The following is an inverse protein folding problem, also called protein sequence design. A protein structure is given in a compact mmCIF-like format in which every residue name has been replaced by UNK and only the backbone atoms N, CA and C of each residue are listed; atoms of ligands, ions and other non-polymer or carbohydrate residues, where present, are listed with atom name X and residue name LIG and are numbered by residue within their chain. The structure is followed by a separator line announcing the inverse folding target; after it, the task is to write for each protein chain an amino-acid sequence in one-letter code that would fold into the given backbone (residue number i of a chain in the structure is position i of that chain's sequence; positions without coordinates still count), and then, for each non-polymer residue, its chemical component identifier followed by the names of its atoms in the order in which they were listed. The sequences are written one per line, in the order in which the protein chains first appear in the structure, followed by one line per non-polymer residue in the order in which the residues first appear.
data_IF_971709719618
#
_entry.id   IF_971709719618
#
_cell.length_a   1.000
_cell.length_b   1.000
_cell.length_c   1.000
_cell.angle_alpha   90.00
_cell.angle_beta   90.00
_cell.angle_gamma   90.00
#
_symmetry.space_group_name_H-M   'P 1'
#
loop_
_entity.id
_entity.type
_entity.pdbx_description
1 polymer ?
#
# COMPACT_ATOMS: atom_id res chain seq x y z
N UNK A 1 -33.30 -27.47 54.65
CA UNK A 1 -33.70 -25.82 54.17
C UNK A 1 -31.87 -25.15 53.96
N UNK A 2 -31.30 -25.29 54.38
CA UNK A 2 -29.69 -24.51 54.59
C UNK A 2 -28.77 -25.51 53.67
N UNK A 3 -28.84 -26.75 53.07
CA UNK A 3 -28.05 -27.38 51.87
C UNK A 3 -28.90 -26.77 50.39
N UNK A 4 -30.29 -26.69 50.33
CA UNK A 4 -30.98 -26.36 48.85
C UNK A 4 -30.57 -25.22 48.55
N UNK A 5 -30.06 -23.73 49.48
CA UNK A 5 -30.26 -22.86 49.52
C UNK A 5 -28.28 -22.83 48.87
N UNK A 6 -27.43 -23.57 49.51
CA UNK A 6 -25.89 -23.88 48.89
C UNK A 6 -25.67 -23.86 47.61
N UNK A 7 -26.77 -25.20 46.82
CA UNK A 7 -26.94 -25.45 46.00
C UNK A 7 -27.14 -24.76 44.59
N UNK A 8 -28.26 -24.42 45.44
CA UNK A 8 -28.58 -23.00 44.21
C UNK A 8 -27.70 -21.53 44.08
N UNK A 9 -27.32 -21.50 44.81
CA UNK A 9 -26.21 -20.17 44.58
C UNK A 9 -25.06 -20.66 44.07
N UNK A 10 -24.28 -21.83 44.14
CA UNK A 10 -23.46 -22.59 43.80
C UNK A 10 -23.68 -22.65 41.80
N UNK A 11 -25.03 -23.11 41.63
CA UNK A 11 -25.48 -23.01 40.74
C UNK A 11 -25.66 -22.21 39.47
N UNK A 12 -26.03 -20.83 40.22
CA UNK A 12 -26.08 -19.42 39.53
C UNK A 12 -24.49 -18.98 39.19
N UNK A 13 -23.80 -18.77 40.21
CA UNK A 13 -22.03 -18.88 40.09
C UNK A 13 -21.57 -19.56 38.59
N UNK A 14 -21.91 -20.97 38.89
CA UNK A 14 -21.52 -21.78 37.27
C UNK A 14 -22.39 -20.63 36.05
N UNK A 15 -23.58 -20.32 36.30
CA UNK A 15 -24.05 -20.32 35.06
C UNK A 15 -24.19 -18.78 34.71
N UNK A 16 -23.18 -17.88 35.30
CA UNK A 16 -23.09 -16.77 35.13
C UNK A 16 -21.29 -16.69 34.52
N UNK A 17 -20.69 -17.58 34.86
CA UNK A 17 -18.80 -17.89 34.43
C UNK A 17 -19.26 -18.28 32.45
N UNK A 18 -20.14 -18.85 32.01
CA UNK A 18 -20.31 -19.24 30.84
C UNK A 18 -20.98 -18.33 29.89
N UNK A 19 -21.43 -17.13 30.40
CA UNK A 19 -21.64 -16.23 29.50
C UNK A 19 -20.38 -15.06 29.31
N UNK A 20 -19.43 -15.22 29.80
CA UNK A 20 -18.78 -14.19 29.62
C UNK A 20 -17.38 -14.82 28.34
N UNK A 21 -17.68 -15.94 27.36
CA UNK A 21 -17.07 -16.15 25.97
C UNK A 21 -17.32 -15.19 24.90
N UNK A 22 -16.92 -13.95 25.23
CA UNK A 22 -17.02 -12.60 24.35
C UNK A 22 -16.33 -12.88 23.38
N UNK A 23 -16.70 -12.85 22.17
CA UNK A 23 -15.93 -13.09 20.59
C UNK A 23 -15.23 -12.25 20.51
N UNK A 24 -13.86 -12.02 20.87
CA UNK A 24 -13.19 -11.00 20.38
C UNK A 24 -12.73 -11.58 19.07
N UNK A 25 -13.48 -11.34 17.80
CA UNK A 25 -13.22 -11.53 16.50
C UNK A 25 -12.57 -10.34 16.28
N UNK A 26 -10.98 -10.71 16.60
CA UNK A 26 -9.88 -9.52 16.31
C UNK A 26 -9.32 -10.66 15.10
N UNK A 27 -10.26 -9.90 14.11
CA UNK A 27 -9.55 -10.02 12.21
C UNK A 27 -8.61 -9.42 12.24
N UNK A 28 -7.47 -9.84 13.17
CA UNK A 28 -5.47 -9.45 12.59
C UNK A 28 -5.65 -10.42 11.57
N UNK A 29 -5.79 -9.47 10.21
CA UNK A 29 -5.53 -10.25 8.99
C UNK A 29 -4.02 -9.81 9.24
N UNK A 30 -2.75 -10.76 9.69
CA UNK A 30 -1.42 -10.77 9.51
C UNK A 30 -1.05 -10.98 8.11
N UNK A 31 -1.37 -10.67 7.00
CA UNK A 31 -0.43 -10.71 6.14
C UNK A 31 1.04 -10.51 6.31
N UNK A 32 1.57 -11.49 6.28
CA UNK A 32 2.73 -11.81 6.54
C UNK A 32 4.09 -11.05 5.98
N UNK A 33 3.67 -9.70 6.25
CA UNK A 33 4.88 -9.58 5.30
C UNK A 33 6.10 -9.65 6.28
N UNK A 34 7.08 -10.33 5.72
CA UNK A 34 8.33 -10.39 5.83
C UNK A 34 8.99 -9.47 6.52
N UNK A 35 9.54 -9.82 7.83
CA UNK A 35 10.30 -8.29 8.43
C UNK A 35 11.17 -7.83 7.69
N UNK A 36 10.89 -6.65 6.43
CA UNK A 36 11.87 -6.34 5.75
C UNK A 36 12.91 -5.09 7.13
N UNK A 37 13.67 -5.86 6.92
CA UNK A 37 14.88 -4.82 7.33
C UNK A 37 14.62 -3.89 7.19
N UNK A 38 14.55 -2.27 8.10
CA UNK A 38 14.35 -1.70 8.30
C UNK A 38 13.96 -0.43 6.69
N UNK A 39 13.09 0.29 6.46
CA UNK A 39 12.35 0.59 5.18
C UNK A 39 13.51 1.22 4.47
N UNK A 40 13.95 -0.16 3.42
CA UNK A 40 14.49 0.54 2.37
C UNK A 40 14.31 1.40 1.28
N UNK A 41 14.69 2.64 1.58
CA UNK A 41 13.92 3.83 0.80
C UNK A 41 14.75 3.40 -1.01
N UNK A 42 13.50 3.30 -1.37
CA UNK A 42 13.78 3.14 -3.11
C UNK A 42 14.48 4.25 -3.43
N UNK A 43 16.28 4.00 -3.80
CA UNK A 43 16.47 5.17 -4.51
C UNK A 43 16.77 4.76 -6.07
N UNK A 44 15.89 5.06 -6.52
CA UNK A 44 15.67 4.22 -8.06
C UNK A 44 15.75 5.71 -9.37
N UNK A 45 16.79 5.57 -9.62
CA UNK A 45 16.81 6.35 -10.89
C UNK A 45 15.91 6.77 -11.60
N UNK A 46 14.68 5.85 -12.08
CA UNK A 46 13.67 5.61 -12.71
C UNK A 46 12.85 6.69 -12.09
N UNK A 47 12.81 6.95 -10.64
CA UNK A 47 11.69 7.86 -9.69
C UNK A 47 12.25 9.25 -10.20
N UNK A 48 11.53 10.45 -10.72
CA UNK A 48 12.24 11.69 -10.60
C UNK A 48 11.15 12.19 -10.09
N UNK A 49 11.94 12.76 -8.98
CA UNK A 49 11.00 14.24 -7.96
C UNK A 49 12.00 15.24 -7.85
N UNK A 50 11.48 16.38 -7.74
CA UNK A 50 12.03 17.63 -7.31
C UNK A 50 11.96 17.97 -5.63
N UNK A 51 13.24 18.49 -5.13
CA UNK A 51 13.53 18.57 -3.95
C UNK A 51 12.18 18.88 -2.77
N UNK A 52 11.15 19.45 -3.34
CA UNK A 52 10.47 20.25 -2.56
C UNK A 52 9.39 19.15 -2.38
N UNK A 53 8.95 17.92 -3.29
CA UNK A 53 8.54 16.69 -2.78
C UNK A 53 9.01 15.90 -2.13
N UNK A 54 10.56 15.30 -2.51
CA UNK A 54 11.21 14.80 -1.06
C UNK A 54 11.15 14.51 0.40
N UNK A 55 10.60 15.91 0.58
CA UNK A 55 10.19 15.81 2.17
C UNK A 55 8.92 15.76 2.31
N UNK A 56 7.96 15.84 1.27
CA UNK A 56 6.35 15.40 1.67
C UNK A 56 6.28 14.15 1.25
N UNK A 57 6.28 13.27 0.38
CA UNK A 57 6.07 11.93 -0.53
C UNK A 57 7.71 11.31 -0.47
N UNK A 58 7.48 9.89 -0.51
CA UNK A 58 8.75 9.13 -0.25
C UNK A 58 7.60 7.87 -1.50
N UNK A 59 9.25 6.84 -1.77
CA UNK A 59 8.56 5.80 -2.53
C UNK A 59 8.92 5.02 -1.96
N UNK A 60 8.12 4.07 -1.40
CA UNK A 60 8.29 2.98 -0.34
C UNK A 60 8.65 1.69 -1.16
N UNK A 61 8.07 0.98 -1.93
CA UNK A 61 8.15 0.26 -2.76
C UNK A 61 8.20 0.25 -4.31
N UNK A 62 9.07 -0.12 -4.91
CA UNK A 62 8.77 -0.28 -6.90
C UNK A 62 8.86 -1.77 -7.09
N UNK A 63 7.87 -2.16 -7.62
CA UNK A 63 7.60 -3.34 -8.16
C UNK A 63 7.26 -3.58 -9.84
N UNK A 64 7.75 -4.36 -10.60
CA UNK A 64 7.67 -4.64 -12.00
C UNK A 64 7.06 -6.02 -12.34
N UNK A 65 6.11 -6.22 -13.01
CA UNK A 65 6.05 -7.64 -13.37
C UNK A 65 5.83 -7.21 -15.16
N UNK A 66 5.36 -8.91 -15.72
CA UNK A 66 5.13 -8.40 -17.19
C UNK A 66 3.90 -9.64 -16.90
N UNK A 67 2.96 -8.81 -17.45
CA UNK A 67 1.68 -9.31 -17.65
C UNK A 67 0.90 -9.44 -18.68
N UNK A 68 -0.25 -10.26 -18.81
CA UNK A 68 -0.97 -10.24 -20.31
C UNK A 68 0.13 -10.63 -21.65
N UNK A 69 1.04 -11.17 -21.12
CA UNK A 69 2.20 -12.24 -22.22
C UNK A 69 3.29 -11.28 -22.26
N UNK A 70 3.12 -10.15 -22.66
CA UNK A 70 4.32 -9.18 -22.83
C UNK A 70 4.56 -7.57 -22.13
N UNK A 71 3.53 -7.44 -21.78
CA UNK A 71 3.02 -5.95 -21.53
C UNK A 71 3.81 -5.71 -19.90
N UNK A 72 4.72 -4.21 -19.50
CA UNK A 72 5.42 -4.41 -18.22
C UNK A 72 4.13 -3.30 -17.25
N UNK A 73 4.40 -4.01 -16.12
CA UNK A 73 3.40 -3.73 -15.24
C UNK A 73 4.20 -3.02 -14.12
N UNK A 74 3.74 -1.79 -13.70
CA UNK A 74 4.56 -1.24 -12.42
C UNK A 74 3.78 -0.98 -11.34
N UNK A 75 4.49 -1.13 -10.40
CA UNK A 75 3.62 -0.74 -9.40
C UNK A 75 4.53 -0.15 -8.07
N UNK A 76 4.10 1.03 -7.65
CA UNK A 76 4.91 1.66 -6.75
C UNK A 76 4.22 2.32 -5.22
N UNK A 77 4.80 1.92 -4.18
CA UNK A 77 3.98 2.22 -2.93
C UNK A 77 4.38 3.54 -2.68
N UNK A 78 3.98 4.94 -2.49
CA UNK A 78 4.09 6.45 -1.91
C UNK A 78 3.54 6.10 -0.25
N UNK A 79 4.24 7.24 0.56
CA UNK A 79 3.70 7.18 1.61
C UNK A 79 3.49 8.94 1.96
N UNK A 80 2.97 9.43 2.39
CA UNK A 80 2.92 10.45 2.78
C UNK A 80 3.18 11.00 3.55
N UNK A 81 4.63 11.63 4.09
CA UNK A 81 5.43 11.98 5.41
C UNK A 81 4.64 13.12 5.80
N UNK A 82 3.38 13.61 5.82
CA UNK A 82 3.05 14.89 6.37
C UNK A 82 1.88 14.40 7.30
N UNK A 83 2.06 15.30 8.43
CA UNK A 83 0.19 14.70 9.72
C UNK A 83 -0.82 15.33 8.62
N UNK A 84 -0.89 16.01 7.36
CA UNK A 84 -1.93 16.83 6.87
C UNK A 84 -1.70 16.05 5.78
N UNK A 85 -3.39 16.45 5.14
CA UNK A 85 -4.15 15.76 3.45
C UNK A 85 -2.67 16.23 2.50
N UNK A 86 -2.38 15.50 1.56
CA UNK A 86 -1.32 16.53 0.61
C UNK A 86 -1.81 15.37 -0.60
N UNK A 87 -1.82 16.11 -1.84
CA UNK A 87 -1.79 15.71 -3.30
C UNK A 87 -0.71 15.45 -4.18
N UNK A 88 -0.74 14.25 -4.71
CA UNK A 88 0.60 14.16 -5.30
C UNK A 88 -0.14 13.98 -6.66
N UNK A 89 0.51 14.39 -8.36
CA UNK A 89 0.17 14.41 -9.10
C UNK A 89 1.65 13.54 -9.81
N UNK A 90 1.46 12.25 -10.69
CA UNK A 90 1.89 11.66 -10.88
C UNK A 90 2.07 11.11 -12.35
N UNK A 91 3.21 11.19 -13.27
CA UNK A 91 3.43 9.79 -14.61
C UNK A 91 4.45 9.39 -14.78
N UNK A 92 3.57 8.18 -15.86
CA UNK A 92 4.68 7.25 -15.67
C UNK A 92 5.02 7.69 -17.23
N UNK A 93 6.03 7.79 -17.58
CA UNK A 93 6.74 7.20 -19.27
C UNK A 93 7.49 6.30 -19.40
N UNK A 94 7.31 5.50 -20.80
CA UNK A 94 7.38 4.11 -20.98
C UNK A 94 8.72 4.32 -21.82
N UNK A 95 9.60 3.24 -21.45
CA UNK A 95 10.82 3.81 -22.24
C UNK A 95 11.37 1.90 -23.05
N UNK A 96 12.00 1.82 -24.22
CA UNK A 96 11.97 0.86 -25.42
C UNK A 96 13.73 0.34 -25.24
N UNK A 97 14.11 -0.59 -25.52
CA UNK A 97 14.92 -1.68 -25.29
C UNK A 97 16.05 -0.19 -25.85
N UNK A 98 16.04 0.36 -26.41
CA UNK A 98 17.21 1.65 -26.97
C UNK A 98 17.26 2.42 -26.07
N UNK A 99 16.38 2.69 -25.18
CA UNK A 99 16.22 3.91 -24.09
C UNK A 99 15.29 5.03 -24.82
N UNK A 100 15.07 4.88 -25.38
CA UNK A 100 13.89 5.67 -25.96
C UNK A 100 12.65 5.90 -25.72
N UNK A 101 11.68 6.94 -25.13
CA UNK A 101 10.71 7.36 -24.68
C UNK A 101 9.34 6.71 -25.90
N UNK A 102 8.49 5.81 -25.28
CA UNK A 102 7.54 5.55 -25.71
C UNK A 102 6.60 6.10 -26.19
N UNK A 103 5.78 7.21 -27.28
CA UNK A 103 4.47 7.71 -27.33
C UNK A 103 3.16 6.91 -27.10
N UNK A 104 2.72 7.50 -25.89
CA UNK A 104 1.56 6.71 -25.60
C UNK A 104 0.27 7.66 -24.98
N UNK A 105 -0.72 7.33 -25.32
CA UNK A 105 -1.80 7.92 -24.86
C UNK A 105 -2.22 8.15 -23.11
N UNK A 106 -1.79 6.92 -22.56
CA UNK A 106 -1.92 6.49 -21.39
C UNK A 106 -1.04 7.22 -20.36
N UNK A 107 -0.11 8.37 -21.15
CA UNK A 107 0.66 8.82 -20.53
C UNK A 107 0.78 10.75 -20.14
N UNK A 108 -0.30 10.62 -19.08
CA UNK A 108 -0.95 11.38 -18.66
C UNK A 108 -0.56 11.45 -17.00
N UNK A 109 -0.62 12.84 -16.82
CA UNK A 109 -0.70 13.25 -15.63
C UNK A 109 -1.69 12.74 -14.43
N UNK A 110 -1.76 12.01 -13.79
CA UNK A 110 -2.59 11.92 -12.45
C UNK A 110 -2.79 12.13 -11.41
N UNK A 111 -3.54 12.35 -10.36
CA UNK A 111 -3.51 13.25 -9.62
C UNK A 111 -4.48 12.21 -8.41
N UNK A 112 -3.55 11.78 -7.10
CA UNK A 112 -3.81 10.94 -5.90
C UNK A 112 -3.67 12.17 -4.42
N UNK A 113 -5.12 11.53 -3.71
CA UNK A 113 -5.02 12.39 -2.98
C UNK A 113 -4.94 11.30 -1.83
N UNK A 114 -3.35 12.10 -0.78
CA UNK A 114 -3.24 10.87 0.45
C UNK A 114 -3.55 11.48 1.63
N UNK A 115 -4.50 11.52 2.74
CA UNK A 115 -4.49 11.32 3.90
C UNK A 115 -3.27 11.60 4.76
N UNK A 116 -3.20 12.17 5.96
CA UNK A 116 -1.77 12.23 6.92
C UNK A 116 -1.54 11.10 7.02
N UNK A 117 -0.11 10.70 6.22
CA UNK A 117 0.80 9.66 7.01
C UNK A 117 0.06 8.51 6.19
N UNK A 118 -1.23 8.45 5.14
CA UNK A 118 -1.34 7.19 4.48
C UNK A 118 0.05 6.73 3.30
N UNK A 119 -0.29 5.94 3.09
CA UNK A 119 0.57 4.53 2.67
C UNK A 119 -0.79 4.38 1.05
N UNK A 120 -0.54 4.56 0.02
CA UNK A 120 -0.90 4.54 -0.77
C UNK A 120 -0.46 3.43 -2.53
N UNK A 121 -0.86 2.74 -3.22
CA UNK A 121 -0.20 2.12 -4.30
C UNK A 121 -0.65 2.45 -5.18
N UNK A 122 0.21 3.30 -6.16
CA UNK A 122 -0.22 3.62 -7.65
C UNK A 122 -0.21 2.60 -8.82
N UNK A 123 -0.31 2.31 -9.67
CA UNK A 123 0.07 1.57 -10.36
C UNK A 123 -0.18 1.73 -12.02
N UNK A 124 -0.05 0.90 -13.47
CA UNK A 124 0.13 1.15 -14.22
C UNK A 124 0.03 -0.07 -15.17
N UNK A 125 -0.06 -0.44 -16.54
CA UNK A 125 0.63 -1.60 -17.24
C UNK A 125 0.51 -0.30 -18.82
N UNK A 126 1.54 -1.00 -19.60
CA UNK A 126 2.08 -0.37 -20.87
C UNK A 126 1.13 -0.99 -21.16
N UNK A 127 0.81 -0.33 -22.65
CA UNK A 127 -0.36 -0.73 -23.79
C UNK A 127 1.23 -1.10 -24.90
N UNK A 128 2.15 -0.83 -24.92
CA UNK A 128 3.23 -0.95 -25.74
C UNK A 128 3.72 -2.40 -25.57
N UNK A 129 3.81 -3.15 -26.23
CA UNK A 129 4.80 -4.13 -25.77
C UNK A 129 6.03 -4.32 -25.83
N UNK A 130 6.64 -3.05 -26.44
CA UNK A 130 7.74 -2.12 -26.66
C UNK A 130 9.00 -1.91 -25.34
N UNK A 131 7.42 -1.64 -24.46
CA UNK A 131 8.26 -1.16 -23.23
C UNK A 131 8.93 -2.21 -22.32
N UNK A 132 9.91 -2.08 -22.08
CA UNK A 132 11.10 -2.59 -21.46
C UNK A 132 11.53 -2.12 -19.86
N UNK A 133 11.26 -0.76 -19.84
CA UNK A 133 11.54 0.05 -18.94
C UNK A 133 10.35 1.21 -18.39
N UNK A 134 10.92 2.16 -17.81
CA UNK A 134 9.96 3.31 -16.99
C UNK A 134 10.62 4.36 -16.46
N UNK A 135 9.92 6.03 -16.33
CA UNK A 135 10.03 6.52 -15.56
C UNK A 135 8.77 7.07 -14.34
N UNK A 136 8.83 7.28 -13.14
CA UNK A 136 7.59 7.55 -12.55
C UNK A 136 8.02 9.15 -12.23
N UNK A 137 7.42 10.19 -12.56
CA UNK A 137 7.71 11.46 -12.37
C UNK A 137 6.75 11.88 -11.54
N UNK A 138 6.92 12.53 -10.43
CA UNK A 138 5.99 13.45 -9.49
C UNK A 138 5.99 14.90 -9.60
N UNK A 139 5.06 15.25 -9.75
CA UNK A 139 4.85 17.27 -9.19
C UNK A 139 3.83 17.27 -8.39
N UNK A 140 4.07 18.52 -7.81
CA UNK A 140 2.94 18.88 -7.16
C UNK A 140 1.30 19.60 -7.83
#
# INVERSE_FOLDING_TARGET
MKTTLRLTAAALLVAGALLATGCASNVNTYERAESQAAPNYVNDKRVITDNTLAGTFRVVSLNQATVSGNLLKIQATVENLKNSQRRLNYKFEWIDVDGMAIDSPNEVWKSQLFQGRETLTISTVSINPRAVDFRLKFRE
#
